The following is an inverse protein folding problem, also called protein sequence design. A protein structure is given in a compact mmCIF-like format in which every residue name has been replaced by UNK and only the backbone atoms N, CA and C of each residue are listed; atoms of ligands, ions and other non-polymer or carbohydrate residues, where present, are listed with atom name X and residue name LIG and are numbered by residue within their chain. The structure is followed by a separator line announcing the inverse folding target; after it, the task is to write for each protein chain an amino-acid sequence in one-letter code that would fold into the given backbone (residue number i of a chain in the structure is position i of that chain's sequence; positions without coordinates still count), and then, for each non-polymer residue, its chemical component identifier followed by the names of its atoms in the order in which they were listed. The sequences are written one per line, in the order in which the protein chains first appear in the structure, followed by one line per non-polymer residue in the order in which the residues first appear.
data_IF_705682187378
#
_entry.id   IF_705682187378
#
_cell.length_a   1.000
_cell.length_b   1.000
_cell.length_c   1.000
_cell.angle_alpha   90.00
_cell.angle_beta   90.00
_cell.angle_gamma   90.00
#
_symmetry.space_group_name_H-M   'P 1'
#
loop_
_entity.id
_entity.type
_entity.pdbx_description
1 polymer ?
#
# COMPACT_ATOMS: atom_id res chain seq x y z
N UNK A 1 -35.39 -10.16 13.33
CA UNK A 1 -34.11 -10.39 12.33
C UNK A 1 -33.88 -9.31 12.06
N UNK A 2 -32.37 -8.89 12.96
CA UNK A 2 -31.51 -7.82 12.89
C UNK A 2 -31.01 -7.93 11.71
N UNK A 3 -30.99 -7.00 10.60
CA UNK A 3 -30.00 -6.86 9.67
C UNK A 3 -28.39 -7.03 9.70
N UNK A 4 -28.09 -7.92 10.03
CA UNK A 4 -26.65 -7.63 10.41
C UNK A 4 -25.98 -7.19 8.94
N UNK A 5 -25.08 -6.05 8.78
CA UNK A 5 -24.49 -5.12 7.94
C UNK A 5 -22.97 -6.36 7.40
N UNK A 6 -23.21 -7.08 6.67
CA UNK A 6 -22.43 -7.38 5.74
C UNK A 6 -21.34 -7.06 4.95
N UNK A 7 -20.96 -5.55 5.86
CA UNK A 7 -19.71 -5.23 4.92
C UNK A 7 -18.29 -5.84 5.09
N UNK A 8 -18.21 -7.06 4.44
CA UNK A 8 -16.55 -7.63 4.77
C UNK A 8 -16.04 -6.11 4.50
N UNK A 9 -15.27 -6.20 5.66
CA UNK A 9 -14.31 -4.86 5.62
C UNK A 9 -12.93 -4.93 5.02
N UNK A 10 -12.53 -6.53 4.35
CA UNK A 10 -11.62 -6.78 3.60
C UNK A 10 -12.22 -6.96 2.14
N UNK A 11 -13.59 -6.50 1.74
CA UNK A 11 -13.81 -6.27 0.45
C UNK A 11 -13.13 -4.98 -0.67
N UNK A 12 -12.30 -4.05 0.19
CA UNK A 12 -11.32 -3.40 -0.58
C UNK A 12 -10.08 -3.72 -0.13
N UNK A 13 -9.80 -5.42 -0.01
CA UNK A 13 -8.01 -5.12 -0.28
C UNK A 13 -7.83 -6.20 -1.46
N UNK A 14 -8.77 -5.84 -2.55
CA UNK A 14 -8.33 -5.86 -3.40
C UNK A 14 -6.82 -5.90 -3.89
N UNK A 15 -6.12 -6.76 -5.38
CA UNK A 15 -4.93 -6.33 -5.51
C UNK A 15 -4.55 -5.09 -6.19
N UNK A 16 -5.35 -3.98 -6.29
CA UNK A 16 -5.27 -3.05 -7.00
C UNK A 16 -5.39 -1.30 -5.72
N UNK A 17 -6.33 -2.11 -4.75
CA UNK A 17 -5.72 -1.59 -3.21
C UNK A 17 -4.52 -1.92 -2.45
N UNK A 18 -3.62 -2.20 -2.74
CA UNK A 18 -2.39 -1.90 -2.37
C UNK A 18 -1.04 -1.29 -2.17
N UNK A 19 0.04 -1.27 -0.88
CA UNK A 19 0.74 0.14 -1.16
C UNK A 19 1.25 0.68 -2.26
N UNK A 20 1.70 -0.38 -3.23
CA UNK A 20 2.50 -0.19 -4.55
C UNK A 20 1.70 0.38 -5.42
N UNK A 21 -0.10 0.76 -5.20
CA UNK A 21 -0.35 1.51 -6.16
C UNK A 21 -1.58 2.43 -5.22
N UNK A 22 -0.14 2.95 -4.01
CA UNK A 22 -0.89 4.40 -3.11
C UNK A 22 -0.05 5.24 -3.75
N UNK A 23 -0.82 6.48 -3.58
CA UNK A 23 -0.07 7.59 -3.78
C UNK A 23 0.80 8.20 -2.51
N UNK A 24 0.68 7.52 -1.22
CA UNK A 24 1.09 7.58 -0.32
C UNK A 24 2.56 7.01 -0.34
N UNK A 25 2.90 5.69 -1.05
CA UNK A 25 3.96 4.54 -0.99
C UNK A 25 5.13 5.08 -1.99
N UNK A 26 6.08 5.38 -1.06
CA UNK A 26 6.96 5.37 -1.80
C UNK A 26 8.44 4.06 -1.51
N UNK A 27 8.78 3.56 -2.67
CA UNK A 27 9.62 2.56 -2.51
C UNK A 27 11.21 3.07 -2.12
N UNK A 28 12.13 2.06 -0.83
CA UNK A 28 12.92 2.32 -0.68
C UNK A 28 14.13 1.61 -1.52
N UNK A 29 14.58 2.82 -2.54
CA UNK A 29 15.70 2.48 -3.27
C UNK A 29 15.46 1.53 -4.63
N UNK A 30 16.02 1.75 -5.49
CA UNK A 30 15.95 0.15 -6.61
C UNK A 30 15.60 -1.16 -6.48
N UNK A 31 14.90 -1.54 -6.92
CA UNK A 31 14.55 -3.01 -6.90
C UNK A 31 15.79 -3.82 -7.64
N UNK A 32 15.90 -4.74 -6.30
CA UNK A 32 17.37 -5.59 -6.53
C UNK A 32 16.80 -6.90 -6.61
N UNK A 33 16.74 -7.05 -7.74
CA UNK A 33 16.48 -8.68 -8.20
C UNK A 33 17.34 -9.86 -7.42
N UNK A 34 16.95 -10.24 -6.41
CA UNK A 34 17.66 -11.15 -5.18
C UNK A 34 17.21 -10.68 -4.08
N UNK A 35 16.96 -9.70 -3.50
CA UNK A 35 16.92 -8.96 -2.54
C UNK A 35 15.71 -9.25 -1.85
N UNK A 36 15.71 -9.66 -0.72
CA UNK A 36 13.81 -10.06 0.02
C UNK A 36 13.38 -8.41 0.10
N UNK A 37 13.89 -7.71 -0.23
CA UNK A 37 13.49 -6.13 0.13
C UNK A 37 13.13 -5.27 -0.94
N UNK A 38 13.25 -6.03 -1.61
CA UNK A 38 13.17 -5.52 -3.32
C UNK A 38 11.18 -4.90 -3.51
N UNK A 39 10.86 -5.12 -2.52
CA UNK A 39 9.35 -4.63 -2.18
C UNK A 39 9.00 -3.99 -0.77
N UNK A 40 10.03 -3.38 -0.07
CA UNK A 40 10.05 -2.47 1.10
C UNK A 40 10.08 -1.03 0.47
N UNK A 41 9.48 -0.39 1.09
CA UNK A 41 9.45 1.31 1.06
C UNK A 41 8.59 1.91 2.14
N UNK A 42 7.95 3.05 2.15
CA UNK A 42 7.91 3.95 3.22
C UNK A 42 6.25 4.72 3.00
N UNK A 43 5.25 4.59 3.97
CA UNK A 43 4.10 5.69 4.01
C UNK A 43 4.29 6.72 3.97
N UNK A 44 3.45 7.81 3.33
CA UNK A 44 4.00 9.08 3.69
C UNK A 44 2.35 9.73 3.98
N UNK A 45 1.48 8.85 4.01
CA UNK A 45 0.40 9.35 4.92
C UNK A 45 0.36 10.61 5.91
N UNK A 46 1.24 10.12 7.05
CA UNK A 46 0.87 11.22 8.36
C UNK A 46 2.54 11.13 8.41
N UNK A 47 2.88 12.82 8.95
CA UNK A 47 4.22 13.12 9.35
C UNK A 47 4.95 12.49 10.03
N UNK A 48 6.38 12.04 9.37
CA UNK A 48 7.05 10.99 9.76
C UNK A 48 7.60 11.69 11.48
N UNK A 49 7.78 10.53 12.29
CA UNK A 49 8.46 10.47 13.20
C UNK A 49 9.84 10.91 13.79
N UNK A 50 10.40 11.00 15.08
CA UNK A 50 12.25 10.79 14.93
C UNK A 50 12.60 9.20 14.51
N UNK A 51 12.02 8.51 14.13
CA UNK A 51 12.41 7.47 12.84
C UNK A 51 12.04 7.28 11.60
N UNK A 52 11.57 8.29 11.28
CA UNK A 52 11.25 9.01 10.16
C UNK A 52 9.64 8.34 9.54
N UNK A 53 9.17 7.86 8.00
CA UNK A 53 8.07 6.97 7.73
C UNK A 53 7.92 5.85 7.87
N UNK A 54 6.73 5.59 8.39
CA UNK A 54 6.43 3.88 8.29
C UNK A 54 6.49 3.24 7.34
N UNK A 55 7.58 1.90 7.38
CA UNK A 55 7.92 1.16 6.91
C UNK A 55 7.25 0.21 6.63
N UNK A 56 7.06 -0.49 5.25
CA UNK A 56 5.46 -0.92 4.82
C UNK A 56 6.07 -1.75 3.49
N UNK A 57 5.51 -2.90 3.37
CA UNK A 57 5.73 -3.78 1.97
C UNK A 57 4.98 -3.36 1.11
N UNK A 58 5.32 -3.53 -0.63
CA UNK A 58 4.70 -2.86 -1.54
C UNK A 58 2.99 -3.89 -1.47
N UNK A 59 2.93 -5.11 -0.74
CA UNK A 59 1.55 -5.99 -0.78
C UNK A 59 0.68 -5.22 0.26
N UNK A 60 1.57 -4.10 1.17
CA UNK A 60 0.53 -4.20 2.41
C UNK A 60 -0.89 -3.33 2.13
N UNK A 61 -1.87 -3.38 3.19
CA UNK A 61 -2.83 -2.70 3.07
C UNK A 61 -3.20 -2.10 4.22
N UNK A 62 -3.32 -0.03 4.49
CA UNK A 62 -3.99 0.24 5.66
C UNK A 62 -5.46 0.59 5.79
N UNK A 63 -6.37 0.89 5.28
CA UNK A 63 -7.60 1.51 5.08
C UNK A 63 -7.65 2.72 4.81
N UNK A 64 -6.14 3.66 5.07
CA UNK A 64 -6.14 5.00 4.34
C UNK A 64 -5.97 4.70 2.61
N UNK A 65 -5.71 3.88 1.98
CA UNK A 65 -5.23 3.69 0.69
C UNK A 65 -6.13 4.83 -0.35
N UNK A 66 -4.98 5.94 -1.09
CA UNK A 66 -5.84 6.63 -1.91
C UNK A 66 -5.39 6.07 -3.30
N UNK A 67 -6.05 5.50 -4.02
CA UNK A 67 -5.32 5.02 -5.20
C UNK A 67 -4.30 6.00 -6.25
N UNK A 68 -3.47 5.49 -6.90
CA UNK A 68 -2.26 6.64 -7.65
C UNK A 68 -2.38 6.10 -9.00
N UNK A 69 -2.81 6.54 -10.09
CA UNK A 69 -3.37 6.62 -11.65
C UNK A 69 -2.27 6.28 -12.02
N UNK A 70 -0.75 6.80 -11.67
CA UNK A 70 0.39 6.68 -12.28
C UNK A 70 0.93 5.17 -12.32
N UNK A 71 0.71 4.84 -10.97
CA UNK A 71 1.33 3.69 -10.61
C UNK A 71 0.62 2.42 -11.29
N UNK A 72 -0.76 2.64 -11.75
CA UNK A 72 -1.86 1.73 -12.29
C UNK A 72 -0.96 1.07 -13.87
N UNK A 73 -0.45 2.29 -14.24
CA UNK A 73 -0.31 1.98 -16.13
C UNK A 73 1.34 1.69 -16.24
N UNK A 74 1.50 0.11 -16.34
CA UNK A 74 2.05 -0.80 -16.13
C UNK A 74 1.87 -2.68 -16.44
N UNK A 75 0.72 -2.86 -16.08
CA UNK A 75 0.40 -4.44 -16.64
C UNK A 75 -0.75 -4.58 -17.52
N UNK A 76 -0.07 -4.50 -19.04
CA UNK A 76 -0.96 -5.78 -20.29
C UNK A 76 0.03 -6.95 -20.37
#
# INVERSE_FOLDING_TARGET
MSKENTEDNWAHRSANMRCRTCMFFVLKGEPDPGSILADLGRCRRRSPTLSGWPAVFSEDWCGDHKLDETKIQGKS
#
